data_IF_114322996376
#
_entry.id   IF_114322996376
#
_cell.length_a   1.000
_cell.length_b   1.000
_cell.length_c   1.000
_cell.angle_alpha   90.00
_cell.angle_beta   90.00
_cell.angle_gamma   90.00
#
_symmetry.space_group_name_H-M   'P 1'
#
loop_
_entity.id
_entity.type
_entity.pdbx_description
1 polymer ?
#
# COMPACT_ATOMS: atom_id res chain seq x y z
N UNK A 1 8.51 2.84 -17.82
CA UNK A 1 7.58 3.42 -18.26
C UNK A 1 6.37 2.55 -17.30
N UNK A 2 4.97 3.09 -17.39
CA UNK A 2 3.76 2.45 -16.68
C UNK A 2 2.55 1.98 -17.70
N UNK A 3 2.63 0.50 -17.55
CA UNK A 3 1.28 0.48 -17.84
C UNK A 3 -0.43 0.24 -17.18
N UNK A 4 -1.18 0.48 -17.58
CA UNK A 4 -2.37 0.36 -16.86
C UNK A 4 -3.17 -0.17 -17.03
N UNK A 5 -3.84 -1.27 -16.73
CA UNK A 5 -4.95 -2.20 -17.72
C UNK A 5 -6.67 -1.72 -16.78
N UNK A 6 -7.84 -1.35 -17.65
CA UNK A 6 -8.78 -1.35 -17.00
C UNK A 6 -9.23 -2.52 -17.07
N UNK A 7 -9.74 -3.68 -15.98
CA UNK A 7 -10.05 -4.81 -15.51
C UNK A 7 -11.65 -5.14 -15.17
N UNK A 8 -12.81 -6.10 -15.73
CA UNK A 8 -14.11 -6.23 -15.14
C UNK A 8 -14.31 -7.61 -14.27
N UNK A 9 -14.40 -7.04 -13.09
CA UNK A 9 -15.01 -8.43 -11.95
C UNK A 9 -15.69 -7.74 -11.24
N UNK A 10 -16.32 -8.71 -10.65
CA UNK A 10 -17.42 -8.01 -9.35
C UNK A 10 -17.02 -9.04 -7.91
N UNK A 11 -15.31 -8.43 -8.04
CA UNK A 11 -14.73 -8.65 -6.43
C UNK A 11 -14.63 -6.83 -6.15
N UNK A 12 -14.78 -6.81 -4.73
CA UNK A 12 -14.36 -5.98 -3.99
C UNK A 12 -13.27 -6.11 -3.55
N UNK A 13 -12.43 -4.99 -3.03
CA UNK A 13 -10.81 -5.17 -2.68
C UNK A 13 -10.52 -5.59 -1.74
N UNK A 14 -11.64 -6.31 -0.56
CA UNK A 14 -11.02 -7.25 0.46
C UNK A 14 -11.03 -8.31 -0.56
N UNK A 15 -11.51 -8.79 -1.23
CA UNK A 15 -12.01 -10.26 -1.80
C UNK A 15 -10.67 -10.46 -2.80
N UNK A 16 -10.22 -9.40 -3.40
CA UNK A 16 -9.33 -9.32 -4.27
C UNK A 16 -8.08 -9.59 -3.37
N UNK A 17 -7.96 -8.73 -2.43
CA UNK A 17 -6.54 -8.71 -1.48
C UNK A 17 -6.64 -10.46 -0.98
N UNK A 18 -7.71 -10.90 -0.67
CA UNK A 18 -7.76 -12.30 -0.37
C UNK A 18 -6.54 -13.27 -0.92
N UNK A 19 -6.69 -13.30 -2.21
CA UNK A 19 -5.82 -13.82 -3.30
C UNK A 19 -4.42 -13.49 -2.93
N UNK A 20 -4.62 -12.45 -2.74
CA UNK A 20 -2.72 -12.41 -2.74
C UNK A 20 -2.42 -12.14 -0.56
N UNK A 21 -3.41 -12.16 0.26
CA UNK A 21 -2.85 -12.44 1.56
C UNK A 21 -1.75 -13.07 1.96
N UNK A 22 -1.82 -14.19 1.55
CA UNK A 22 -0.29 -14.95 2.04
C UNK A 22 1.35 -14.67 1.46
N UNK A 23 0.99 -13.63 0.30
CA UNK A 23 2.31 -13.12 -0.71
C UNK A 23 2.89 -12.17 0.79
N UNK A 24 4.42 -12.20 0.70
CA UNK A 24 5.26 -11.62 1.40
C UNK A 24 4.56 -10.03 1.12
N UNK A 25 4.77 -9.22 2.23
CA UNK A 25 5.07 -7.58 2.35
C UNK A 25 3.87 -7.27 0.97
N UNK A 26 2.76 -7.48 0.78
CA UNK A 26 1.46 -6.88 0.22
C UNK A 26 0.68 -6.14 1.42
N UNK A 27 0.04 -4.81 0.54
CA UNK A 27 -1.07 -4.25 1.37
C UNK A 27 -1.95 -3.62 0.69
N UNK A 28 -3.30 -3.96 1.61
CA UNK A 28 -4.59 -3.49 1.13
C UNK A 28 -4.40 -1.99 1.71
N UNK A 29 -4.72 -1.07 1.07
CA UNK A 29 -5.53 0.56 1.60
C UNK A 29 -6.70 0.54 1.27
N UNK A 30 -7.89 -0.13 2.40
CA UNK A 30 -9.43 0.06 1.93
C UNK A 30 -10.08 1.52 2.32
N UNK A 31 -11.08 2.15 1.09
CA UNK A 31 -11.32 2.95 1.97
C UNK A 31 -12.29 2.92 2.28
N UNK A 32 -12.68 2.39 3.48
CA UNK A 32 -14.11 2.31 4.40
C UNK A 32 -15.45 3.24 3.98
N UNK A 33 -15.89 2.24 3.88
CA UNK A 33 -17.00 3.50 3.16
C UNK A 33 -17.78 4.36 4.15
N UNK A 34 -18.01 5.04 4.75
CA UNK A 34 -18.65 5.48 5.73
C UNK A 34 -18.40 7.11 5.07
N UNK A 35 -17.60 7.55 4.32
CA UNK A 35 -17.52 8.94 3.55
C UNK A 35 -17.47 8.74 2.01
N UNK A 36 -18.42 9.44 1.14
CA UNK A 36 -18.58 8.98 0.08
C UNK A 36 -17.55 10.59 -0.60
N UNK A 37 -17.06 10.96 0.13
CA UNK A 37 -16.28 11.96 -0.61
C UNK A 37 -14.77 11.90 -0.12
N UNK A 38 -14.62 10.99 0.50
CA UNK A 38 -13.17 10.76 1.00
C UNK A 38 -12.81 9.48 0.36
N UNK A 39 -13.71 8.32 0.20
CA UNK A 39 -13.44 6.95 -0.28
C UNK A 39 -13.80 6.71 -1.32
N UNK A 40 -13.09 6.61 -2.25
CA UNK A 40 -13.13 7.14 -3.44
C UNK A 40 -12.75 5.59 -4.28
N UNK A 41 -11.40 5.56 -3.98
CA UNK A 41 -10.50 4.85 -4.04
C UNK A 41 -9.40 3.60 -2.90
N UNK A 42 -9.65 2.33 -3.29
CA UNK A 42 -8.79 1.62 -2.52
C UNK A 42 -7.59 1.03 -3.47
N UNK A 43 -6.72 0.44 -3.10
CA UNK A 43 -5.16 0.24 -3.48
C UNK A 43 -4.44 -0.80 -3.09
N UNK A 44 -4.37 -2.13 -3.48
CA UNK A 44 -3.28 -3.08 -2.96
C UNK A 44 -2.38 -3.10 -3.86
N UNK A 45 -1.03 -3.20 -3.07
CA UNK A 45 0.17 -3.68 -3.70
C UNK A 45 0.66 -4.79 -3.25
N UNK A 46 1.04 -5.65 -4.99
CA UNK A 46 1.72 -6.34 -4.88
C UNK A 46 3.25 -6.56 -5.59
N UNK A 47 3.70 -7.96 -5.48
CA UNK A 47 4.76 -8.11 -6.18
C UNK A 47 6.28 -6.97 -5.70
N UNK A 48 6.29 -6.78 -4.60
CA UNK A 48 7.36 -5.51 -4.14
C UNK A 48 9.25 -5.89 -4.67
N UNK A 49 9.19 -5.08 -4.55
CA UNK A 49 10.63 -4.77 -5.25
C UNK A 49 11.86 -3.90 -4.36
N UNK A 50 11.66 -3.26 -3.64
CA UNK A 50 12.01 -2.63 -3.03
C UNK A 50 11.66 -2.34 -1.60
N UNK A 51 12.10 -2.68 -0.15
CA UNK A 51 11.84 -2.16 1.12
C UNK A 51 12.80 -0.80 1.08
N UNK A 52 12.42 0.67 2.09
CA UNK A 52 12.73 1.29 2.12
C UNK A 52 12.12 1.22 3.87
N UNK A 53 13.53 1.50 4.56
CA UNK A 53 13.02 1.55 6.37
C UNK A 53 14.34 2.30 6.52
N UNK A 54 13.53 2.96 7.76
CA UNK A 54 14.35 3.55 8.93
C UNK A 54 14.48 3.43 10.48
N UNK A 55 15.55 3.84 10.99
CA UNK A 55 15.76 3.75 12.15
C UNK A 55 16.12 5.30 13.12
N UNK A 56 15.68 6.18 13.85
CA UNK A 56 16.24 7.73 13.85
C UNK A 56 16.77 7.98 12.82
N UNK A 57 18.07 8.42 13.09
CA UNK A 57 19.08 8.64 11.68
C UNK A 57 19.55 7.71 10.45
N UNK A 58 19.41 6.95 10.91
CA UNK A 58 19.84 5.44 9.97
C UNK A 58 18.55 5.50 8.59
N UNK A 59 18.92 4.95 7.83
CA UNK A 59 18.60 4.41 6.47
C UNK A 59 18.53 3.09 5.60
N UNK A 60 17.83 2.27 5.52
CA UNK A 60 17.90 1.47 5.12
C UNK A 60 17.07 0.77 3.52
N UNK A 61 17.81 0.14 2.66
CA UNK A 61 17.12 -0.44 1.70
C UNK A 61 17.52 -2.04 1.59
N UNK A 62 16.38 -2.75 1.46
CA UNK A 62 16.65 -3.86 1.29
C UNK A 62 17.10 -4.70 2.65
N UNK A 63 17.21 -3.77 3.87
CA UNK A 63 17.95 -4.46 5.36
C UNK A 63 19.11 -3.85 4.96
N UNK A 64 19.57 -3.35 4.19
CA UNK A 64 21.14 -2.55 3.93
C UNK A 64 21.00 -1.53 4.30
N UNK A 65 22.28 -0.76 5.29
CA UNK A 65 22.58 0.61 5.46
C UNK A 65 23.07 1.20 4.33
N UNK A 66 22.12 2.39 4.28
CA UNK A 66 22.99 3.29 2.98
C UNK A 66 23.15 5.04 3.90
N UNK A 67 24.00 5.65 2.93
CA UNK A 67 24.29 7.05 3.43
C UNK A 67 22.78 7.99 3.05
N UNK A 68 22.74 9.11 4.27
CA UNK A 68 21.79 10.00 4.52
C UNK A 68 20.72 9.85 5.14
N UNK A 69 19.84 11.12 5.72
CA UNK A 69 18.84 11.29 6.19
C UNK A 69 17.74 11.11 5.93
N UNK A 70 16.61 10.01 6.46
CA UNK A 70 15.79 9.09 6.18
C UNK A 70 14.86 10.21 5.44
N UNK A 71 14.15 11.48 5.37
CA UNK A 71 13.41 11.70 4.92
C UNK A 71 13.93 12.33 3.12
N UNK A 72 15.35 12.51 3.82
CA UNK A 72 15.83 12.90 2.00
C UNK A 72 16.11 11.36 1.12
N UNK A 73 16.51 10.46 1.97
CA UNK A 73 16.44 8.95 1.58
C UNK A 73 15.38 8.72 0.72
N UNK A 74 14.01 8.95 1.44
CA UNK A 74 13.15 8.25 0.80
C UNK A 74 12.84 9.41 0.11
N UNK A 75 12.41 10.87 -0.21
CA UNK A 75 12.36 11.78 -1.17
C UNK A 75 13.04 11.20 -2.51
N UNK A 76 14.08 10.64 -2.56
CA UNK A 76 15.02 10.25 -3.73
C UNK A 76 14.55 9.28 -4.23
N UNK A 77 14.45 8.23 -3.52
CA UNK A 77 13.36 7.05 -3.62
C UNK A 77 12.45 7.17 -4.73
N UNK A 78 11.96 8.10 -4.72
CA UNK A 78 10.14 8.35 -4.79
C UNK A 78 10.46 9.07 -6.23
N UNK A 79 10.86 9.97 -5.81
CA UNK A 79 11.14 11.16 -7.27
C UNK A 79 12.36 9.92 -8.36
N UNK A 80 13.16 9.00 -8.58
CA UNK A 80 13.83 8.14 -9.09
C UNK A 80 12.69 6.98 -9.42
N UNK A 81 11.48 6.73 -9.13
CA UNK A 81 10.57 5.93 -9.38
C UNK A 81 9.51 6.28 -9.82
N UNK A 82 9.46 7.60 -9.83
CA UNK A 82 8.42 9.16 -10.51
C UNK A 82 7.89 8.06 -11.64
N UNK A 83 6.86 8.20 -12.60
CA UNK A 83 6.52 7.22 -13.50
C UNK A 83 5.72 8.59 -13.87
N UNK A 84 5.84 8.91 -15.37
CA UNK A 84 4.58 9.85 -15.94
C UNK A 84 3.18 8.64 -15.99
N UNK A 85 2.14 9.72 -15.45
CA UNK A 85 1.11 9.42 -15.98
C UNK A 85 -0.15 9.54 -16.46
N UNK A 86 0.71 10.16 -18.01
CA UNK A 86 0.13 10.53 -19.30
C UNK A 86 -1.74 9.65 -19.52
N UNK A 87 -2.54 10.54 -19.30
CA UNK A 87 -3.67 9.53 -19.63
C UNK A 87 -4.82 9.06 -18.40
N UNK A 88 -3.77 8.78 -17.24
CA UNK A 88 -4.42 8.61 -15.96
C UNK A 88 -4.96 9.66 -15.10
N UNK A 89 -4.81 10.72 -15.47
CA UNK A 89 -4.77 11.80 -14.42
C UNK A 89 -5.82 11.64 -13.29
N UNK A 90 -6.86 11.40 -13.35
CA UNK A 90 -7.89 11.01 -12.79
C UNK A 90 -7.60 9.59 -11.38
N UNK A 91 -6.70 8.97 -11.92
CA UNK A 91 -6.51 7.91 -10.62
C UNK A 91 -4.90 8.50 -9.86
N UNK A 92 -5.70 8.78 -8.41
CA UNK A 92 -4.45 9.28 -7.64
C UNK A 92 -3.23 8.52 -6.99
N UNK A 93 -3.11 7.31 -7.81
CA UNK A 93 -2.20 6.61 -7.08
C UNK A 93 -2.05 5.31 -8.31
N UNK A 94 -0.76 5.13 -9.53
CA UNK A 94 -0.93 4.13 -10.06
C UNK A 94 1.04 3.37 -9.91
N UNK A 95 1.38 4.14 -9.45
CA UNK A 95 2.71 3.42 -8.75
C UNK A 95 3.74 4.36 -7.86
N UNK A 96 4.30 3.34 -7.04
CA UNK A 96 4.75 3.81 -6.04
C UNK A 96 5.41 3.04 -5.42
N UNK A 97 5.33 3.45 -3.13
CA UNK A 97 5.47 3.13 -2.16
C UNK A 97 4.36 2.95 -1.40
N UNK A 98 4.05 1.94 -0.85
CA UNK A 98 2.81 2.10 0.11
C UNK A 98 3.75 1.94 1.62
N UNK A 99 3.26 2.54 2.41
CA UNK A 99 4.14 2.07 3.87
C UNK A 99 3.53 3.40 5.23
N UNK A 100 4.07 3.21 5.97
CA UNK A 100 3.76 3.74 7.17
C UNK A 100 4.99 4.81 8.00
N UNK A 101 4.63 6.14 8.65
CA UNK A 101 5.78 6.53 9.27
C UNK A 101 4.96 6.72 10.54
N UNK A 102 5.80 6.25 11.53
CA UNK A 102 5.51 5.94 13.08
C UNK A 102 5.20 7.42 13.52
N UNK A 103 5.01 7.42 15.18
CA UNK A 103 4.86 8.45 15.85
C UNK A 103 6.80 9.27 16.34
N UNK A 104 7.24 7.71 16.41
CA UNK A 104 8.27 8.19 16.92
C UNK A 104 9.29 9.02 15.89
N UNK A 105 8.72 8.77 14.18
CA UNK A 105 10.11 9.75 13.51
C UNK A 105 9.76 11.18 13.68
N UNK A 106 8.68 11.53 14.34
CA UNK A 106 8.75 13.24 15.06
C UNK A 106 10.12 13.11 15.55
N UNK A 107 10.95 12.51 16.37
CA UNK A 107 11.92 12.59 17.32
C UNK A 107 13.41 13.02 15.85
N UNK A 108 13.06 12.51 14.51
CA UNK A 108 14.12 12.60 13.78
C UNK A 108 14.12 14.54 12.96
N UNK A 109 12.83 15.13 13.31
CA UNK A 109 12.61 16.12 13.28
C UNK A 109 12.03 17.77 14.38
N UNK A 110 12.06 17.17 15.45
CA UNK A 110 12.40 17.48 16.82
C UNK A 110 13.03 17.46 17.84
N UNK A 111 13.49 18.02 19.06
CA UNK A 111 14.21 17.13 19.99
C UNK A 111 13.07 16.98 20.81
N UNK A 112 12.98 15.87 21.18
CA UNK A 112 11.66 15.35 22.23
C UNK A 112 12.58 14.33 23.52
N UNK A 113 12.38 14.77 24.53
CA UNK A 113 12.12 13.97 25.81
C UNK A 113 11.92 12.76 25.48
N UNK A 114 13.48 11.99 25.87
CA UNK A 114 13.43 10.45 25.83
C UNK A 114 13.26 9.69 27.27
N UNK A 115 11.67 9.46 27.96
CA UNK A 115 11.39 9.16 28.54
C UNK A 115 10.29 8.15 28.62
N UNK A 116 9.74 7.30 27.81
CA UNK A 116 9.32 6.19 27.33
C UNK A 116 10.46 5.24 26.80
N UNK A 117 10.03 3.93 27.46
CA UNK A 117 10.19 2.83 27.17
C UNK A 117 10.16 1.97 25.53
N UNK A 118 10.70 2.02 25.20
CA UNK A 118 10.90 1.45 23.80
C UNK A 118 10.10 -0.27 23.89
N UNK A 119 8.56 -0.50 23.65
CA UNK A 119 8.40 -1.87 23.86
C UNK A 119 8.11 -2.55 22.92
N UNK A 120 8.53 -1.91 21.31
CA UNK A 120 8.41 -2.39 20.17
C UNK A 120 9.64 -1.74 18.95
N UNK A 121 10.52 -3.42 18.56
CA UNK A 121 11.54 -2.39 17.85
C UNK A 121 10.97 -3.18 15.98
N UNK A 122 10.39 -1.73 15.95
CA UNK A 122 9.78 -1.99 14.53
C UNK A 122 10.42 -0.47 14.10
N UNK A 123 10.75 -0.32 12.69
CA UNK A 123 11.24 0.60 12.05
C UNK A 123 10.24 1.99 11.97
N UNK A 124 10.89 3.27 12.32
CA UNK A 124 9.99 4.40 12.56
C UNK A 124 9.45 4.92 11.03
N UNK A 125 9.91 4.81 9.51
CA UNK A 125 9.21 4.72 8.28
C UNK A 125 9.56 3.60 7.75
N UNK A 126 8.63 3.09 7.07
CA UNK A 126 8.87 1.71 6.16
C UNK A 126 7.88 1.80 5.21
N UNK A 127 8.46 2.06 3.85
CA UNK A 127 7.91 1.95 2.61
C UNK A 127 8.20 1.02 1.66
N UNK A 128 7.16 0.64 1.32
CA UNK A 128 7.67 -0.58 0.53
C UNK A 128 7.18 -0.13 -1.13
N UNK A 129 7.87 -0.32 -2.33
CA UNK A 129 8.01 -0.13 -3.59
C UNK A 129 7.39 -1.46 -4.08
N UNK A 130 6.44 -1.34 -5.05
CA UNK A 130 5.62 -2.32 -5.95
C UNK A 130 5.41 -2.28 -7.06
N UNK A 131 5.81 -3.08 -7.40
CA UNK A 131 5.87 -3.20 -9.33
C UNK A 131 4.53 -2.98 -10.20
N UNK A 132 3.46 -3.70 -9.13
CA UNK A 132 1.67 -3.65 -9.79
C UNK A 132 1.12 -3.18 -8.44
N UNK A 133 0.26 -2.30 -8.90
CA UNK A 133 -0.97 -1.56 -8.31
C UNK A 133 -2.17 -1.87 -9.11
N UNK A 134 -3.12 -2.89 -7.83
CA UNK A 134 -4.47 -2.88 -8.30
C UNK A 134 -5.33 -1.76 -7.70
N UNK A 135 -5.99 -1.47 -8.85
CA UNK A 135 -6.71 0.12 -8.00
C UNK A 135 -8.54 -0.13 -7.98
N UNK A 136 -9.33 0.03 -7.15
CA UNK A 136 -10.39 0.09 -7.07
C UNK A 136 -10.61 1.45 -7.18
N UNK A 137 -11.51 2.21 -8.21
CA UNK A 137 -12.36 3.24 -8.29
C UNK A 137 -13.55 3.08 -7.93
N UNK A 138 -13.74 3.25 -6.29
CA UNK A 138 -15.16 3.21 -5.95
C UNK A 138 -16.35 3.72 -6.18
N UNK A 139 -16.18 4.76 -7.09
CA UNK A 139 -16.98 5.92 -7.32
C UNK A 139 -17.88 5.36 -8.88
N UNK A 140 -16.86 5.00 -9.84
CA UNK A 140 -17.48 5.12 -10.93
C UNK A 140 -17.37 3.23 -11.27
N UNK A 141 -17.09 2.60 -10.19
CA UNK A 141 -17.20 0.86 -10.14
C UNK A 141 -16.00 0.58 -11.18
N UNK A 142 -15.18 0.92 -11.38
CA UNK A 142 -13.63 0.54 -12.09
C UNK A 142 -13.00 0.15 -11.51
N UNK A 143 -11.79 -0.75 -11.79
CA UNK A 143 -10.89 -1.94 -11.67
C UNK A 143 -9.36 -1.76 -12.68
N UNK A 144 -8.33 -1.33 -12.11
CA UNK A 144 -6.74 -1.16 -12.67
C UNK A 144 -5.86 -2.26 -12.38
N UNK A 145 -5.52 -2.80 -13.15
CA UNK A 145 -4.14 -3.03 -12.19
C UNK A 145 -2.91 -2.33 -13.42
N UNK A 146 -1.99 -1.95 -12.53
CA UNK A 146 -1.00 -1.34 -13.16
C UNK A 146 0.04 -2.11 -13.35
N UNK A 147 1.33 -1.87 -13.92
CA UNK A 147 2.68 -2.89 -13.87
C UNK A 147 3.81 -1.82 -14.28
N UNK A 148 5.22 -1.45 -13.66
CA UNK A 148 6.09 -1.08 -14.16
C UNK A 148 6.57 -2.13 -15.03
N UNK A 149 7.25 -1.35 -15.98
CA UNK A 149 7.97 -2.03 -17.33
C UNK A 149 9.49 -1.22 -16.94
N UNK A 150 10.02 -2.27 -16.83
CA UNK A 150 11.68 -2.31 -16.47
C UNK A 150 11.79 -3.12 -17.44
N UNK A 151 13.87 -2.96 -18.12
CA UNK A 151 14.19 -4.18 -19.12
C UNK A 151 14.34 -5.43 -18.38
N UNK A 152 14.05 -5.51 -16.82
CA UNK A 152 14.49 -6.90 -16.12
C UNK A 152 13.01 -7.09 -15.60
N UNK A 153 11.81 -6.50 -16.00
CA UNK A 153 10.29 -6.53 -15.58
C UNK A 153 9.23 -6.49 -16.12
N UNK A 154 9.00 -7.64 -17.54
CA UNK A 154 7.45 -7.38 -18.32
C UNK A 154 6.78 -8.43 -17.79
N UNK A 155 6.25 -8.05 -16.22
CA UNK A 155 5.52 -9.19 -16.25
C UNK A 155 4.07 -9.25 -16.99
N UNK A 156 3.37 -10.32 -16.69
CA UNK A 156 1.88 -10.61 -17.68
C UNK A 156 1.30 -10.23 -16.83
N UNK A 157 0.42 -8.65 -17.42
CA UNK A 157 -1.01 -8.52 -16.95
C UNK A 157 -2.27 -9.69 -17.42
N UNK A 158 -1.43 -10.32 -18.31
CA UNK A 158 -2.74 -11.69 -18.49
C UNK A 158 -2.77 -12.26 -16.94
N UNK A 159 -1.67 -12.99 -16.74
CA UNK A 159 -1.37 -13.43 -15.44
C UNK A 159 -1.75 -12.81 -14.45
N UNK A 160 -1.75 -11.66 -14.20
CA UNK A 160 -2.93 -11.16 -12.88
C UNK A 160 -4.15 -10.99 -13.33
N UNK A 161 -4.59 -10.93 -13.83
CA UNK A 161 -6.03 -10.53 -14.66
C UNK A 161 -6.53 -11.66 -14.42
N UNK A 162 -6.04 -13.08 -15.02
CA UNK A 162 -6.83 -14.40 -14.90
C UNK A 162 -6.53 -15.07 -13.67
N UNK A 163 -5.45 -14.65 -12.74
CA UNK A 163 -5.63 -15.52 -11.66
C UNK A 163 -6.84 -14.04 -10.55
N UNK A 164 -6.68 -12.87 -10.57
CA UNK A 164 -7.75 -12.71 -10.16
C UNK A 164 -9.33 -13.31 -10.17
N UNK A 165 -9.79 -13.32 -11.64
CA UNK A 165 -10.98 -13.81 -12.57
C UNK A 165 -11.37 -15.05 -12.38
N UNK A 166 -9.96 -16.20 -11.97
CA UNK A 166 -9.96 -17.80 -11.74
C UNK A 166 -10.01 -17.64 -10.26
N UNK A 167 -10.15 -16.93 -9.50
CA UNK A 167 -10.27 -17.02 -7.72
C UNK A 167 -11.59 -17.57 -7.35
N UNK A 168 -11.36 -18.74 -6.60
CA UNK A 168 -12.36 -18.96 -5.76
C UNK A 168 -12.57 -18.15 -4.76
N UNK A 169 -13.59 -17.03 -4.62
CA UNK A 169 -13.52 -15.99 -3.67
C UNK A 169 -14.43 -16.35 -2.55
N UNK A 170 -14.03 -16.34 -1.13
CA UNK A 170 -14.54 -16.63 0.01
C UNK A 170 -15.35 -15.04 0.41
N UNK A 171 -16.77 -14.98 -0.32
CA UNK A 171 -17.06 -14.07 0.45
C UNK A 171 -17.53 -14.00 2.05
N UNK A 172 -17.71 -12.59 2.14
CA UNK A 172 -17.05 -12.01 3.85
C UNK A 172 -18.81 -13.06 4.48
N UNK A 173 -18.99 -13.73 5.60
CA UNK A 173 -19.39 -14.20 6.68
C UNK A 173 -20.03 -12.84 7.17
N UNK A 174 -21.27 -12.40 6.85
CA UNK A 174 -21.83 -11.58 7.44
C UNK A 174 -21.96 -12.09 9.18
N UNK A 175 -20.95 -11.58 9.93
CA UNK A 175 -21.43 -11.83 11.39
C UNK A 175 -22.79 -11.61 12.02
N UNK A 176 -23.80 -12.38 12.26
CA UNK A 176 -24.97 -11.73 13.02
C UNK A 176 -24.78 -10.94 13.57
N UNK A 177 -25.32 -9.72 14.11
CA UNK A 177 -24.80 -8.74 15.95
C UNK A 177 -24.48 -9.92 16.54
N UNK A 178 -23.09 -9.58 17.13
CA UNK A 178 -22.81 -10.14 18.48
C UNK A 178 -23.11 -9.40 19.37
N UNK A 179 -24.19 -9.39 20.45
CA UNK A 179 -24.48 -8.19 21.32
C UNK A 179 -23.91 -6.98 21.62
N UNK A 180 -25.05 -6.23 20.77
CA UNK A 180 -24.64 -4.91 21.01
C UNK A 180 -24.70 -4.22 22.13
N UNK A 181 -24.24 -4.61 23.64
CA UNK A 181 -23.86 -3.56 24.05
C UNK A 181 -22.35 -3.13 24.19
N UNK A 182 -22.22 -2.80 23.77
CA UNK A 182 -20.89 -2.16 23.80
C UNK A 182 -20.99 -0.83 25.13
N UNK A 183 -20.10 -0.82 26.00
CA UNK A 183 -19.96 0.37 26.89
C UNK A 183 -18.66 1.05 27.06
N UNK A 184 -18.40 1.84 26.22
CA UNK A 184 -16.81 2.49 25.88
C UNK A 184 -16.65 2.58 27.62
N UNK A 185 -15.28 2.07 27.16
CA UNK A 185 -14.53 2.56 28.88
C UNK A 185 -13.39 3.80 28.71
N UNK A 186 -13.75 4.86 27.86
CA UNK A 186 -13.51 6.25 27.77
C UNK A 186 -14.41 7.04 28.40
N UNK A 187 -14.42 7.16 29.97
CA UNK A 187 -14.73 8.60 30.45
C UNK A 187 -14.11 9.18 30.87
#
# INVERSE_FOLDING_TARGET
MIRVREISTNYNPLEVYNIFKDEINTILLDSSKEDKILSKFSFIGINPFMIFESKGQESFIDKVKIHGEPFTVLENLINKYKLDNDGYDNIPFISGAIGYISYDTGRILEELPDTSKEDFNISDMKFIFYKNIIVFDLENKKQYITSIIDDAYNEDLDYLEEKIKLANIIKEQDFESINKNFKSNFE
#
